data_IF_859950938061
#
_entry.id   IF_859950938061
#
_cell.length_a   1.000
_cell.length_b   1.000
_cell.length_c   1.000
_cell.angle_alpha   90.00
_cell.angle_beta   90.00
_cell.angle_gamma   90.00
#
_symmetry.space_group_name_H-M   'P 1'
#
loop_
_entity.id
_entity.type
_entity.pdbx_description
1 polymer ?
#
# COMPACT_ATOMS: atom_id res chain seq x y z
N UNK A 1 2.70 12.69 -6.37
CA UNK A 1 3.47 13.23 -5.54
C UNK A 1 3.18 12.54 -3.98
N UNK A 2 3.99 12.71 -3.04
CA UNK A 2 4.29 11.64 -1.95
C UNK A 2 3.58 13.43 -1.01
N UNK A 3 2.81 12.92 0.17
CA UNK A 3 2.53 14.02 1.02
C UNK A 3 4.10 14.30 1.70
N UNK A 4 4.53 15.19 1.87
CA UNK A 4 5.64 15.74 2.95
C UNK A 4 4.67 15.21 4.79
N UNK A 5 5.57 14.28 5.26
CA UNK A 5 4.93 14.36 6.93
C UNK A 5 5.67 15.21 7.58
N UNK A 6 6.50 16.36 7.28
CA UNK A 6 6.74 17.41 8.14
C UNK A 6 5.59 18.31 8.33
N UNK A 7 5.22 18.59 6.80
CA UNK A 7 3.64 19.27 6.67
C UNK A 7 2.69 18.62 7.70
N UNK A 8 2.43 17.48 7.64
CA UNK A 8 1.30 17.04 8.42
C UNK A 8 1.94 17.00 10.01
N UNK A 9 2.86 16.55 10.00
CA UNK A 9 3.21 16.42 11.91
C UNK A 9 2.76 18.01 12.58
N UNK A 10 3.71 19.15 11.78
CA UNK A 10 3.28 20.75 11.85
C UNK A 10 1.83 21.45 11.62
N UNK A 11 0.89 20.83 10.93
CA UNK A 11 -0.15 20.83 11.34
C UNK A 11 -1.06 20.07 12.15
N UNK A 12 -0.75 19.15 12.53
CA UNK A 12 -1.66 18.34 13.82
C UNK A 12 -1.07 19.04 14.73
N UNK A 13 0.44 19.38 15.40
CA UNK A 13 0.99 20.18 16.39
C UNK A 13 0.13 21.66 16.56
N UNK A 14 0.23 22.20 15.39
CA UNK A 14 -0.17 23.91 15.21
C UNK A 14 -1.92 23.35 15.77
N UNK A 15 -2.84 22.52 15.39
CA UNK A 15 -4.27 22.73 16.20
C UNK A 15 -4.32 21.95 17.38
N UNK A 16 -3.60 20.94 17.63
CA UNK A 16 -3.59 20.69 19.33
C UNK A 16 -2.84 21.46 20.06
N UNK A 17 -1.88 22.24 19.35
CA UNK A 17 -1.27 23.48 20.79
C UNK A 17 -2.27 24.63 20.71
N UNK A 18 -3.12 25.06 19.74
CA UNK A 18 -4.11 26.03 19.61
C UNK A 18 -5.44 25.60 20.68
N UNK A 19 -5.51 24.62 20.46
CA UNK A 19 -6.48 24.52 21.88
C UNK A 19 -6.35 24.26 23.04
N UNK A 20 -4.60 23.79 23.35
CA UNK A 20 -4.07 24.10 24.52
C UNK A 20 -4.24 22.59 25.23
N UNK A 21 -4.33 21.80 24.52
CA UNK A 21 -4.31 20.02 25.11
C UNK A 21 -3.72 19.13 24.60
N UNK A 22 -2.22 19.88 24.69
CA UNK A 22 -1.12 18.55 24.84
C UNK A 22 -0.19 18.51 23.67
N UNK A 23 0.98 17.81 23.98
CA UNK A 23 1.79 17.87 22.63
C UNK A 23 1.66 16.39 21.94
N UNK A 24 2.04 15.99 20.99
CA UNK A 24 2.18 14.76 20.60
C UNK A 24 3.71 14.53 20.08
N UNK A 25 4.44 13.32 20.97
CA UNK A 25 5.92 13.26 20.68
C UNK A 25 6.05 12.74 19.35
N UNK A 26 7.29 12.46 18.64
CA UNK A 26 7.37 12.08 17.25
C UNK A 26 7.02 10.58 16.90
N UNK A 27 7.40 9.81 17.83
CA UNK A 27 7.00 8.70 17.61
C UNK A 27 6.18 7.82 17.75
N UNK A 28 5.14 8.92 18.73
CA UNK A 28 3.54 8.52 18.28
C UNK A 28 3.03 9.42 17.21
N UNK A 29 3.24 9.86 16.69
CA UNK A 29 2.88 10.70 15.82
C UNK A 29 2.94 9.66 14.75
N UNK A 30 4.56 9.14 14.49
CA UNK A 30 4.69 8.06 13.05
C UNK A 30 4.11 6.77 13.51
N UNK A 31 3.64 6.42 14.76
CA UNK A 31 2.99 5.09 15.04
C UNK A 31 1.58 5.15 14.13
N UNK A 32 0.98 6.05 15.25
CA UNK A 32 -0.42 7.00 14.32
C UNK A 32 -0.54 7.21 12.94
N UNK A 33 0.52 7.71 12.35
CA UNK A 33 0.17 8.07 11.03
C UNK A 33 0.71 7.09 9.98
N UNK A 34 1.40 5.79 10.79
CA UNK A 34 1.52 4.51 10.04
C UNK A 34 0.05 3.90 9.63
N UNK A 35 -0.27 4.04 10.89
CA UNK A 35 -1.87 3.09 11.10
C UNK A 35 -2.84 3.88 10.51
N UNK A 36 -2.99 5.47 10.30
CA UNK A 36 -3.82 5.72 9.80
C UNK A 36 -3.78 5.52 8.10
N UNK A 37 -2.34 5.47 7.60
CA UNK A 37 -2.23 5.35 6.08
C UNK A 37 -2.62 4.02 5.62
N UNK A 38 -2.41 3.09 6.83
CA UNK A 38 -2.91 1.75 6.55
C UNK A 38 -4.44 1.67 6.14
N UNK A 39 -5.46 2.47 7.39
CA UNK A 39 -7.23 2.31 7.07
C UNK A 39 -7.12 3.33 5.69
N UNK A 40 -6.29 4.13 5.36
CA UNK A 40 -6.85 4.52 4.53
C UNK A 40 -6.63 3.63 3.44
N UNK A 41 -5.44 3.24 3.31
CA UNK A 41 -5.24 2.66 2.08
C UNK A 41 -6.19 1.20 1.64
N UNK A 42 -6.89 0.39 3.13
CA UNK A 42 -7.72 -0.43 2.68
C UNK A 42 -9.45 0.34 2.31
N UNK A 43 -9.02 1.29 2.63
CA UNK A 43 -10.73 2.21 2.35
C UNK A 43 -10.49 1.94 0.63
N UNK A 44 -9.66 2.34 0.10
CA UNK A 44 -9.41 2.32 -1.58
C UNK A 44 -9.85 1.07 -2.10
N UNK A 45 -9.78 -0.05 -1.55
CA UNK A 45 -10.02 -0.75 -2.16
C UNK A 45 -12.00 -1.52 -1.53
N UNK A 46 -11.79 -1.07 -0.90
CA UNK A 46 -13.68 -1.44 -0.24
C UNK A 46 -14.07 -0.45 -0.90
N UNK A 47 -13.92 1.25 -1.01
CA UNK A 47 -14.45 1.79 -2.70
C UNK A 47 -14.63 1.55 -3.66
N UNK A 48 -13.74 1.01 -3.66
CA UNK A 48 -13.43 0.43 -5.55
C UNK A 48 -14.77 -0.96 -5.39
N UNK A 49 -14.71 -1.51 -4.49
CA UNK A 49 -15.60 -2.86 -4.33
C UNK A 49 -16.65 -2.21 -4.12
N UNK A 50 -16.97 -1.25 -3.21
CA UNK A 50 -18.55 -0.74 -3.81
C UNK A 50 -19.04 0.10 -4.78
N UNK A 51 -18.12 0.85 -5.78
CA UNK A 51 -18.28 1.62 -6.32
C UNK A 51 -18.76 0.35 -7.86
N UNK A 52 -17.66 -0.76 -7.95
CA UNK A 52 -17.80 -1.54 -8.73
C UNK A 52 -19.34 -2.46 -8.80
N UNK A 53 -20.16 -2.48 -7.39
CA UNK A 53 -21.42 -2.97 -7.37
C UNK A 53 -22.63 -2.34 -7.49
N UNK A 54 -22.57 -0.78 -7.43
CA UNK A 54 -23.25 0.44 -7.75
C UNK A 54 -23.66 0.51 -8.94
N UNK A 55 -25.04 -0.18 -9.69
CA UNK A 55 -25.68 -0.04 -11.10
C UNK A 55 -25.63 2.00 -11.00
N UNK A 56 -25.31 2.30 -12.07
CA UNK A 56 -24.92 3.71 -12.13
C UNK A 56 -25.47 3.61 -13.66
N UNK A 57 -26.23 5.06 -13.55
CA UNK A 57 -26.58 5.16 -15.39
C UNK A 57 -25.97 6.90 -15.42
N UNK A 58 -25.24 7.37 -14.59
CA UNK A 58 -24.40 8.42 -14.73
C UNK A 58 -23.06 8.63 -15.55
N UNK A 59 -22.79 9.80 -15.65
CA UNK A 59 -20.95 9.44 -16.67
C UNK A 59 -19.77 10.48 -15.17
N UNK A 60 -20.56 10.56 -13.88
CA UNK A 60 -20.11 11.02 -12.65
C UNK A 60 -19.63 9.26 -12.35
N UNK A 61 -20.41 9.12 -12.36
CA UNK A 61 -19.88 6.95 -11.59
C UNK A 61 -18.67 6.98 -11.89
N UNK A 62 -18.16 7.03 -13.57
CA UNK A 62 -17.20 6.51 -14.18
C UNK A 62 -15.90 7.01 -14.29
N UNK A 63 -16.26 8.30 -13.65
CA UNK A 63 -14.97 9.54 -13.15
C UNK A 63 -14.89 9.00 -11.83
N UNK A 64 -15.83 8.71 -11.08
CA UNK A 64 -15.36 7.85 -9.31
C UNK A 64 -14.69 6.32 -9.63
N UNK A 65 -15.25 6.04 -9.89
CA UNK A 65 -14.17 4.76 -10.33
C UNK A 65 -12.73 4.84 -10.47
N UNK A 66 -12.64 5.41 -12.18
CA UNK A 66 -11.35 6.03 -12.19
C UNK A 66 -10.17 6.75 -11.40
N UNK A 67 -11.13 7.37 -10.64
CA UNK A 67 -10.37 8.68 -9.65
C UNK A 67 -9.68 7.53 -8.30
N UNK A 68 -10.57 6.58 -8.12
CA UNK A 68 -9.95 5.41 -7.11
C UNK A 68 -9.33 4.51 -7.78
N UNK A 69 -9.59 4.23 -9.11
CA UNK A 69 -8.18 3.49 -9.94
C UNK A 69 -6.68 3.91 -9.38
N UNK A 70 -7.02 5.01 -10.41
CA UNK A 70 -5.82 6.09 -10.00
C UNK A 70 -4.90 6.23 -8.74
N UNK A 71 -6.19 6.17 -7.57
CA UNK A 71 -5.52 6.29 -6.09
C UNK A 71 -4.67 4.34 -5.94
N UNK A 72 -5.22 3.81 -6.28
CA UNK A 72 -4.35 2.32 -6.18
C UNK A 72 -3.76 2.20 -7.14
N UNK A 73 -3.56 2.80 -8.16
CA UNK A 73 -2.00 2.83 -8.96
C UNK A 73 -0.56 3.03 -8.72
N UNK A 74 -0.86 4.12 -7.58
CA UNK A 74 0.48 4.44 -6.89
C UNK A 74 1.05 3.51 -6.27
N UNK A 75 0.12 1.74 -5.87
CA UNK A 75 0.96 1.15 -4.89
C UNK A 75 0.98 -0.29 -6.05
N UNK A 76 0.63 -0.10 -7.51
CA UNK A 76 1.35 -1.16 -8.27
C UNK A 76 2.60 -1.20 -8.76
N UNK A 77 2.64 -2.51 -8.84
CA UNK A 77 4.27 -2.31 -9.15
C UNK A 77 4.61 -3.91 -9.87
N UNK A 78 5.63 -4.07 -10.51
CA UNK A 78 5.86 -4.67 -11.46
C UNK A 78 7.65 -5.53 -11.34
N UNK A 79 7.29 -6.74 -11.59
CA UNK A 79 8.91 -7.54 -11.06
C UNK A 79 8.96 -8.90 -11.46
N UNK A 80 10.20 -8.89 -11.93
CA UNK A 80 10.49 -10.52 -12.35
C UNK A 80 11.20 -10.83 -11.40
N UNK A 81 10.77 -12.07 -11.37
CA UNK A 81 10.83 -13.50 -10.70
C UNK A 81 11.31 -14.58 -11.20
N UNK A 82 12.24 -15.09 -10.67
CA UNK A 82 13.01 -16.62 -11.57
C UNK A 82 12.25 -17.77 -10.15
N UNK A 83 12.59 -17.99 -9.26
CA UNK A 83 12.32 -18.14 -8.14
C UNK A 83 10.80 -18.59 -7.67
N UNK A 84 10.08 -17.99 -8.28
CA UNK A 84 8.45 -18.63 -7.95
C UNK A 84 7.88 -17.69 -6.61
N UNK A 85 8.96 -17.39 -5.97
CA UNK A 85 8.77 -17.12 -4.66
C UNK A 85 8.43 -15.57 -4.20
N UNK A 86 7.06 -15.10 -3.95
CA UNK A 86 6.49 -13.90 -3.67
C UNK A 86 7.30 -13.19 -2.43
N UNK A 87 7.66 -13.59 -1.59
CA UNK A 87 7.83 -12.99 -0.34
C UNK A 87 9.03 -12.48 -0.74
N UNK A 88 10.08 -12.90 -1.98
CA UNK A 88 11.05 -11.77 -2.29
C UNK A 88 10.77 -10.22 -2.68
N UNK A 89 9.20 -10.41 -3.25
CA UNK A 89 8.82 -8.80 -3.52
C UNK A 89 8.87 -7.84 -2.19
N UNK A 90 9.33 -7.00 -2.78
CA UNK A 90 9.39 -5.52 -1.48
C UNK A 90 7.68 -5.38 -1.25
N UNK A 91 7.40 -5.61 0.23
CA UNK A 91 6.42 -5.21 0.79
C UNK A 91 5.22 -5.91 0.10
N UNK A 92 5.19 -6.94 -0.32
CA UNK A 92 3.83 -7.49 -0.66
C UNK A 92 2.54 -7.67 -0.22
N UNK A 93 1.46 -7.23 -1.07
CA UNK A 93 0.08 -7.55 -0.23
C UNK A 93 -0.85 -8.23 -1.11
N UNK A 94 -0.86 -7.84 -2.38
CA UNK A 94 -1.81 -8.75 -2.80
C UNK A 94 -1.18 -8.69 -4.43
N UNK A 95 -1.52 -10.10 -5.10
CA UNK A 95 -1.22 -10.45 -6.62
C UNK A 95 -2.32 -10.01 -7.59
N UNK A 96 -1.89 -9.67 -8.57
CA UNK A 96 -2.45 -9.13 -9.90
C UNK A 96 -2.51 -10.14 -10.57
N UNK A 97 -1.81 -9.49 -11.70
CA UNK A 97 -1.77 -10.35 -12.73
C UNK A 97 -0.03 -10.92 -13.10
N UNK A 98 -0.09 -12.24 -13.64
CA UNK A 98 1.20 -12.81 -13.55
C UNK A 98 1.29 -13.12 -15.20
N UNK A 99 2.03 -12.81 -15.86
CA UNK A 99 2.75 -12.76 -17.25
C UNK A 99 4.31 -13.37 -17.70
N UNK A 100 4.41 -13.79 -18.01
CA UNK A 100 6.11 -13.93 -19.02
C UNK A 100 6.02 -14.14 -20.18
N UNK A 101 7.07 -13.26 -21.24
CA UNK A 101 7.69 -13.05 -22.02
C UNK A 101 7.53 -14.59 -22.68
N UNK A 102 7.53 -14.69 -24.18
CA UNK A 102 7.99 -15.74 -24.67
C UNK A 102 9.28 -15.34 -25.55
N UNK A 103 10.29 -16.09 -25.06
CA UNK A 103 11.37 -16.00 -26.33
C UNK A 103 11.27 -16.00 -27.42
N UNK A 104 12.54 -14.96 -27.80
CA UNK A 104 11.77 -14.71 -29.34
C UNK A 104 12.54 -15.53 -30.39
N UNK A 105 12.75 -16.66 -30.47
CA UNK A 105 12.82 -17.22 -31.20
C UNK A 105 11.41 -17.94 -31.96
N UNK A 106 10.76 -17.11 -31.99
CA UNK A 106 9.39 -16.83 -32.91
C UNK A 106 9.66 -16.72 -34.19
N UNK A 107 9.45 -17.46 -35.53
CA UNK A 107 9.83 -16.26 -36.49
C UNK A 107 8.62 -16.02 -36.77
N UNK A 108 7.44 -15.84 -36.44
CA UNK A 108 6.08 -15.25 -36.75
C UNK A 108 5.66 -14.29 -35.97
N UNK A 109 6.34 -13.14 -35.08
CA UNK A 109 5.49 -12.08 -34.69
C UNK A 109 6.72 -11.39 -33.38
N UNK A 110 6.51 -10.48 -33.12
CA UNK A 110 6.65 -9.58 -31.78
C UNK A 110 6.86 -10.74 -30.49
N UNK A 111 7.41 -10.76 -29.48
CA UNK A 111 7.31 -10.89 -28.12
C UNK A 111 6.39 -10.21 -27.63
N UNK A 112 5.45 -11.16 -27.02
CA UNK A 112 4.03 -10.48 -26.57
C UNK A 112 4.27 -11.01 -25.64
N UNK A 113 3.58 -10.75 -24.24
CA UNK A 113 3.63 -11.05 -22.87
C UNK A 113 2.16 -11.95 -22.75
N UNK A 114 2.33 -13.32 -22.34
CA UNK A 114 1.41 -14.40 -22.08
C UNK A 114 1.19 -13.99 -20.75
N UNK A 115 -0.28 -13.72 -20.63
CA UNK A 115 -0.91 -14.02 -18.67
C UNK A 115 -0.96 -15.45 -18.97
N UNK A 116 -0.77 -16.06 -17.72
CA UNK A 116 -0.93 -16.89 -16.88
C UNK A 116 -2.35 -16.80 -15.91
N UNK A 117 -2.85 -18.14 -16.34
CA UNK A 117 -4.55 -18.45 -15.56
C UNK A 117 -4.35 -18.83 -13.93
N UNK A 118 -4.55 -18.25 -13.16
CA UNK A 118 -4.94 -18.77 -12.22
C UNK A 118 -6.21 -19.77 -11.66
N UNK A 119 -5.54 -20.81 -11.40
CA UNK A 119 -6.36 -21.96 -11.05
C UNK A 119 -6.23 -22.58 -9.18
N UNK A 120 -7.10 -23.38 -8.62
CA UNK A 120 -7.09 -23.82 -7.66
C UNK A 120 -6.04 -25.20 -7.70
N UNK A 121 -5.82 -25.26 -6.61
CA UNK A 121 -4.69 -26.55 -6.22
C UNK A 121 -5.44 -27.90 -6.68
N UNK A 122 -6.60 -28.04 -6.67
CA UNK A 122 -7.24 -29.58 -7.01
C UNK A 122 -7.35 -29.01 -8.61
N UNK A 123 -7.82 -28.01 -9.13
CA UNK A 123 -7.99 -28.26 -10.74
C UNK A 123 -6.99 -28.25 -11.26
N UNK A 124 -5.57 -27.65 -10.58
CA UNK A 124 -4.25 -27.55 -11.05
C UNK A 124 -4.11 -28.77 -11.44
N UNK A 125 -3.92 -29.87 -10.20
CA UNK A 125 -3.55 -31.50 -10.31
C UNK A 125 -4.16 -31.82 -11.19
N UNK A 126 -5.64 -32.03 -11.20
CA UNK A 126 -6.66 -32.41 -12.15
C UNK A 126 -6.00 -32.26 -13.70
N UNK A 127 -5.96 -30.64 -14.23
CA UNK A 127 -5.72 -30.56 -15.20
C UNK A 127 -3.83 -31.06 -15.77
N UNK A 128 -3.33 -30.95 -14.69
CA UNK A 128 -2.11 -31.86 -15.01
C UNK A 128 -1.73 -33.26 -15.43
N UNK A 129 -2.72 -33.58 -14.37
CA UNK A 129 -2.90 -35.24 -15.19
C UNK A 129 -3.71 -35.77 -15.84
N UNK A 130 -4.20 -35.33 -16.91
CA UNK A 130 -5.23 -35.60 -17.92
C UNK A 130 -4.14 -35.39 -19.16
N UNK A 131 -3.33 -35.96 -20.74
CA UNK A 131 -2.69 -35.65 -21.47
C UNK A 131 -3.61 -34.85 -22.40
N UNK A 132 -4.79 -34.29 -22.51
CA UNK A 132 -5.75 -33.68 -23.17
C UNK A 132 -5.61 -32.23 -22.86
N UNK A 133 -5.86 -31.97 -21.47
CA UNK A 133 -6.00 -30.93 -20.63
C UNK A 133 -4.31 -30.17 -20.74
N UNK A 134 -3.69 -31.16 -20.76
CA UNK A 134 -2.13 -30.38 -19.66
C UNK A 134 -2.02 -29.10 -20.51
N UNK A 135 -1.93 -28.24 -19.88
CA UNK A 135 -1.23 -26.58 -20.05
C UNK A 135 0.02 -26.73 -21.30
N UNK A 136 -0.48 -26.18 -22.07
CA UNK A 136 0.97 -25.48 -22.83
C UNK A 136 1.55 -24.49 -22.76
N UNK A 137 2.67 -24.24 -23.91
CA UNK A 137 3.32 -22.85 -23.01
C UNK A 137 2.54 -20.80 -24.00
N UNK A 138 1.56 -21.68 -25.16
CA UNK A 138 0.55 -20.77 -24.84
C UNK A 138 -0.55 -20.66 -23.87
N UNK A 139 -1.16 -21.44 -23.08
CA UNK A 139 -1.92 -21.01 -22.51
C UNK A 139 -1.53 -21.85 -20.95
N UNK A 140 -0.56 -21.19 -20.64
CA UNK A 140 0.09 -21.60 -19.43
C UNK A 140 -1.07 -21.30 -17.87
N UNK A 141 -0.92 -22.19 -16.82
CA UNK A 141 -1.82 -22.10 -15.14
C UNK A 141 -0.58 -21.97 -14.45
N UNK A 142 -1.21 -21.06 -13.18
CA UNK A 142 -0.55 -20.94 -12.17
C UNK A 142 -1.62 -21.07 -10.68
N UNK A 143 -0.85 -21.55 -9.72
CA UNK A 143 -1.50 -21.76 -8.62
C UNK A 143 -0.55 -21.16 -7.20
N UNK A 144 -1.17 -20.97 -6.13
CA UNK A 144 -0.63 -20.10 -5.17
C UNK A 144 -0.43 -20.92 -4.09
N UNK A 145 0.87 -21.53 -3.28
CA UNK A 145 0.30 -22.13 -2.21
C UNK A 145 1.95 -21.65 -1.21
N UNK A 146 1.41 -20.88 -0.04
CA UNK A 146 2.54 -20.27 1.06
C UNK A 146 2.86 -19.04 0.12
N UNK A 147 2.29 -18.28 -0.06
CA UNK A 147 3.46 -17.09 -1.27
C UNK A 147 4.09 -18.03 -2.53
N UNK A 148 3.95 -19.15 -2.63
CA UNK A 148 4.91 -19.70 -3.51
C UNK A 148 3.83 -20.09 -4.73
N UNK A 149 4.17 -19.87 -6.19
CA UNK A 149 3.69 -19.52 -7.90
C UNK A 149 4.25 -21.37 -8.34
N UNK A 150 3.17 -22.67 -8.26
CA UNK A 150 3.65 -23.56 -8.84
C UNK A 150 2.95 -23.00 -10.44
N UNK A 151 4.09 -23.14 -11.35
CA UNK A 151 3.46 -22.59 -12.73
C UNK A 151 3.51 -24.01 -13.55
N UNK A 152 2.68 -24.15 -15.00
CA UNK A 152 2.61 -25.37 -15.61
C UNK A 152 2.29 -25.10 -16.86
N UNK A 153 2.94 -24.74 -18.05
CA UNK A 153 4.02 -25.57 -17.74
C UNK A 153 5.73 -25.08 -17.42
N UNK A 154 6.59 -25.91 -17.12
CA UNK A 154 8.04 -25.15 -16.70
C UNK A 154 8.07 -23.91 -17.40
N UNK A 155 8.12 -23.15 -16.82
CA UNK A 155 8.41 -21.76 -17.27
C UNK A 155 9.55 -21.19 -16.10
N UNK A 156 11.06 -20.49 -16.93
CA UNK A 156 12.02 -19.86 -16.15
C UNK A 156 12.27 -18.74 -16.14
N UNK A 157 11.15 -17.63 -15.93
CA UNK A 157 11.06 -16.67 -15.93
C UNK A 157 9.81 -15.72 -16.16
N UNK A 158 9.23 -15.21 -15.04
CA UNK A 158 7.99 -14.68 -15.09
C UNK A 158 7.70 -13.33 -14.34
N UNK A 159 7.13 -12.18 -15.01
CA UNK A 159 6.41 -11.25 -14.82
C UNK A 159 5.31 -11.43 -13.92
N UNK A 160 5.78 -10.64 -12.75
CA UNK A 160 4.64 -10.59 -11.49
C UNK A 160 3.75 -8.66 -11.83
N UNK A 161 3.05 -8.73 -11.45
CA UNK A 161 2.19 -7.43 -11.42
C UNK A 161 1.45 -7.77 -9.91
N UNK A 162 1.73 -6.65 -8.82
CA UNK A 162 1.70 -6.72 -7.75
C UNK A 162 1.11 -5.70 -7.23
N UNK A 163 0.45 -5.59 -5.72
CA UNK A 163 0.19 -4.56 -4.71
C UNK A 163 1.32 -4.44 -3.64
N UNK A 164 2.02 -3.48 -4.02
CA UNK A 164 2.74 -3.04 -2.42
C UNK A 164 2.25 -2.75 -1.68
N UNK A 165 2.46 -3.26 -0.04
CA UNK A 165 1.55 -2.30 1.07
C UNK A 165 2.71 -1.23 1.32
N UNK A 166 2.02 0.13 1.63
CA UNK A 166 2.70 1.50 2.06
C UNK A 166 3.47 1.47 3.28
N UNK A 167 4.84 2.45 2.56
CA UNK A 167 5.82 1.89 3.59
C UNK A 167 5.30 2.67 5.09
N UNK A 168 5.73 2.42 6.09
CA UNK A 168 6.04 3.07 7.25
C UNK A 168 6.32 4.19 7.46
N UNK A 169 5.77 5.54 8.00
CA UNK A 169 5.97 6.49 7.87
C UNK A 169 6.31 7.21 9.17
N UNK A 170 7.54 7.68 8.51
CA UNK A 170 8.67 8.10 10.19
C UNK A 170 8.71 9.91 9.80
N UNK A 171 8.25 10.52 10.79
CA UNK A 171 9.38 11.88 11.02
C UNK A 171 10.54 11.67 11.95
N UNK A 172 11.57 11.57 10.67
CA UNK A 172 12.81 11.50 11.45
C UNK A 172 13.36 13.09 12.04
N UNK A 173 13.95 12.81 13.21
CA UNK A 173 14.91 13.83 14.01
C UNK A 173 15.97 13.17 14.77
N UNK A 174 16.92 14.33 14.94
CA UNK A 174 17.84 14.58 15.67
C UNK A 174 17.46 15.35 16.69
N UNK A 175 17.93 15.12 18.03
CA UNK A 175 18.31 15.95 19.20
C UNK A 175 18.96 16.66 19.20
N UNK A 176 18.41 18.30 19.16
CA UNK A 176 19.36 19.49 19.45
C UNK A 176 20.43 19.62 21.11
N UNK A 177 21.06 20.28 20.96
CA UNK A 177 21.85 21.08 23.17
C UNK A 177 21.07 20.63 23.55
N UNK A 178 19.58 21.64 23.15
CA UNK A 178 18.49 21.78 24.66
C UNK A 178 17.62 20.63 24.99
N UNK A 179 18.06 19.23 24.06
CA UNK A 179 16.67 18.32 24.03
C UNK A 179 15.34 18.18 22.94
N UNK A 180 15.70 19.79 21.96
CA UNK A 180 14.51 19.89 20.87
C UNK A 180 15.12 19.10 20.33
N UNK A 181 13.59 18.29 19.72
CA UNK A 181 13.81 17.59 18.13
C UNK A 181 13.16 18.45 17.05
N UNK A 182 14.73 18.18 16.28
CA UNK A 182 14.78 18.90 14.95
C UNK A 182 14.76 17.71 13.73
N UNK A 183 13.96 18.51 13.40
CA UNK A 183 13.21 17.42 11.55
C UNK A 183 14.93 16.83 10.67
N UNK A 184 14.85 15.93 10.41
CA UNK A 184 15.87 15.21 9.86
C UNK A 184 15.00 14.78 8.30
N UNK A 185 15.20 16.14 7.11
CA UNK A 185 14.43 15.50 5.69
C UNK A 185 14.84 14.29 4.91
N UNK A 186 16.57 13.84 5.43
CA UNK A 186 16.86 13.00 4.71
C UNK A 186 16.14 11.92 4.83
N UNK A 187 16.13 10.97 3.54
CA UNK A 187 15.33 9.78 3.55
C UNK A 187 15.89 8.48 4.07
N UNK A 188 15.26 8.13 5.19
CA UNK A 188 14.99 6.86 5.73
C UNK A 188 15.32 5.61 5.32
N UNK A 189 17.10 5.27 5.57
CA UNK A 189 17.70 4.50 4.84
C UNK A 189 17.42 3.30 6.22
N UNK A 190 16.69 1.88 6.58
CA UNK A 190 16.97 1.35 7.48
C UNK A 190 18.11 0.42 7.36
N UNK A 191 19.26 0.78 8.77
CA UNK A 191 20.25 0.15 8.48
C UNK A 191 20.62 -1.21 8.80
N UNK A 192 21.43 -2.06 7.77
CA UNK A 192 21.61 -3.50 7.51
C UNK A 192 22.50 -3.75 8.50
N UNK A 193 22.25 -3.99 10.19
CA UNK A 193 22.58 -4.31 11.08
C UNK A 193 22.75 -6.05 10.83
N UNK A 194 24.11 -6.57 11.48
CA UNK A 194 23.84 -7.88 11.80
C UNK A 194 23.52 -8.17 12.79
N UNK A 195 22.78 -9.90 12.60
CA UNK A 195 21.85 -9.99 13.75
C UNK A 195 22.55 -9.84 15.07
N UNK A 196 22.04 -9.34 16.14
CA UNK A 196 22.80 -9.24 18.01
C UNK A 196 23.14 -7.78 17.80
N UNK A 197 23.53 -6.64 17.04
CA UNK A 197 23.26 -5.28 17.33
C UNK A 197 22.02 -4.15 17.78
N UNK A 198 22.65 -4.25 19.27
CA UNK A 198 21.60 -2.96 19.16
C UNK A 198 21.42 -1.65 18.51
N UNK A 199 20.68 -1.21 18.01
CA UNK A 199 20.34 0.13 17.04
C UNK A 199 21.10 0.78 17.53
N UNK A 200 21.94 1.96 17.58
CA UNK A 200 22.13 3.36 18.10
C UNK A 200 21.50 4.32 17.93
N UNK A 201 20.40 4.47 19.06
CA UNK A 201 20.15 5.81 19.03
C UNK A 201 18.95 6.44 18.02
N UNK A 202 18.10 6.84 18.28
CA UNK A 202 16.78 7.27 16.83
C UNK A 202 17.27 7.09 15.45
N UNK A 203 16.86 6.27 14.72
CA UNK A 203 17.64 6.28 13.25
C UNK A 203 17.35 7.90 12.10
N UNK A 204 18.41 8.18 12.02
CA UNK A 204 18.18 9.60 11.42
C UNK A 204 17.42 9.16 9.73
N UNK A 205 16.05 10.13 9.04
CA UNK A 205 15.65 9.99 8.09
C UNK A 205 14.37 9.66 8.48
N UNK A 206 13.15 10.36 7.65
CA UNK A 206 11.90 10.64 7.40
C UNK A 206 11.53 9.70 6.13
N UNK A 207 10.08 9.40 6.63
CA UNK A 207 9.85 8.18 5.26
C UNK A 207 8.39 9.47 4.84
N UNK A 208 7.72 9.69 3.85
CA UNK A 208 7.15 10.60 3.55
C UNK A 208 5.61 9.26 3.49
N UNK A 209 4.56 10.34 3.59
CA UNK A 209 3.30 9.45 2.98
C UNK A 209 2.93 8.86 1.92
N UNK A 210 2.95 7.59 1.25
CA UNK A 210 2.72 7.26 0.03
C UNK A 210 1.41 7.29 -1.05
N UNK A 211 0.56 7.84 0.17
CA UNK A 211 -1.12 7.88 -0.59
C UNK A 211 -1.24 8.97 -1.08
N UNK A 212 -2.54 9.41 -1.89
CA UNK A 212 -2.85 10.52 -2.66
C UNK A 212 -2.99 11.64 -2.16
N UNK A 213 -2.45 12.66 -2.50
CA UNK A 213 -2.50 14.34 -2.25
C UNK A 213 -3.82 14.62 -1.65
N UNK A 214 -4.76 13.89 -2.89
CA UNK A 214 -5.93 14.54 -2.52
C UNK A 214 -6.76 13.86 -0.79
N UNK A 215 -6.30 12.77 -0.34
CA UNK A 215 -6.89 12.38 0.73
C UNK A 215 -5.75 12.90 1.77
N UNK A 216 -4.93 14.35 2.09
CA UNK A 216 -4.21 14.64 2.98
C UNK A 216 -5.33 15.43 3.98
N UNK A 217 -6.52 15.97 3.62
CA UNK A 217 -7.34 16.33 4.84
C UNK A 217 -7.61 15.51 5.63
N UNK A 218 -8.35 14.49 5.19
CA UNK A 218 -8.94 13.07 5.80
C UNK A 218 -7.62 12.29 6.44
N UNK A 219 -6.59 12.35 6.31
CA UNK A 219 -5.46 11.95 6.80
C UNK A 219 -4.96 12.61 8.06
N UNK A 220 -5.10 13.78 8.35
CA UNK A 220 -5.20 14.80 8.90
C UNK A 220 -6.22 14.50 10.04
N UNK A 221 -7.49 14.48 9.73
CA UNK A 221 -8.64 14.46 11.07
C UNK A 221 -8.47 13.11 11.06
N UNK A 222 -8.13 12.25 10.59
CA UNK A 222 -7.90 10.63 11.34
C UNK A 222 -7.12 10.52 12.12
N UNK A 223 -5.88 11.45 11.91
CA UNK A 223 -4.65 11.40 12.47
C UNK A 223 -4.75 11.93 14.63
N UNK A 224 -6.14 13.26 14.04
CA UNK A 224 -6.47 14.17 15.07
C UNK A 224 -7.50 13.51 15.71
N UNK A 225 -8.40 12.35 15.06
CA UNK A 225 -9.03 11.58 16.25
C UNK A 225 -8.22 10.70 17.03
N UNK A 226 -7.09 9.92 16.61
CA UNK A 226 -6.50 9.22 17.63
C UNK A 226 -5.69 10.13 18.03
N UNK A 227 -5.32 10.85 17.96
CA UNK A 227 -4.61 11.75 18.48
C UNK A 227 -5.51 12.39 19.80
N UNK A 228 -6.54 12.65 19.65
CA UNK A 228 -7.53 12.87 20.83
C UNK A 228 -8.38 11.70 21.39
N UNK A 229 -7.79 10.43 21.42
CA UNK A 229 -8.20 9.55 22.07
C UNK A 229 -7.09 9.44 23.04
N UNK A 230 -5.22 9.52 22.36
CA UNK A 230 -4.35 9.05 23.17
C UNK A 230 -4.46 10.40 23.98
N UNK A 231 -4.70 11.62 23.97
CA UNK A 231 -4.73 13.12 24.85
C UNK A 231 -5.95 12.81 25.88
N UNK A 232 -6.51 11.80 25.34
CA UNK A 232 -7.82 11.70 26.88
C UNK A 232 -8.89 12.71 26.16
N UNK A 233 -9.01 13.43 25.16
CA UNK A 233 -10.29 14.78 25.03
C UNK A 233 -11.29 14.42 24.00
N UNK A 234 -12.37 14.05 24.81
CA UNK A 234 -13.15 13.68 23.86
C UNK A 234 -13.93 14.50 23.24
N UNK A 235 -13.35 15.85 23.17
CA UNK A 235 -14.07 16.68 22.33
C UNK A 235 -13.37 16.47 21.08
N UNK A 236 -11.76 16.62 20.72
CA UNK A 236 -11.18 16.65 19.74
C UNK A 236 -11.47 15.07 19.28
N UNK A 237 -11.94 14.26 20.09
CA UNK A 237 -12.35 13.04 19.16
C UNK A 237 -13.67 12.93 18.78
N UNK A 238 -14.54 13.47 19.27
CA UNK A 238 -15.71 13.92 18.59
C UNK A 238 -16.10 14.60 17.48
N UNK A 239 -15.08 15.81 17.78
CA UNK A 239 -15.19 16.98 16.56
C UNK A 239 -14.24 15.97 15.45
N UNK A 240 -13.24 15.32 15.16
CA UNK A 240 -12.73 14.48 14.00
C UNK A 240 -13.38 13.39 13.49
N UNK A 241 -14.16 12.63 14.39
CA UNK A 241 -15.24 11.58 14.03
C UNK A 241 -16.13 12.10 13.50
N UNK A 242 -16.88 13.04 13.68
CA UNK A 242 -18.51 14.10 13.11
C UNK A 242 -17.73 14.33 11.57
N UNK A 243 -16.46 15.00 11.53
CA UNK A 243 -16.13 15.28 9.84
C UNK A 243 -16.05 14.51 9.14
N UNK A 244 -14.91 13.11 9.55
CA UNK A 244 -14.70 11.87 8.76
C UNK A 244 -16.44 11.14 8.54
N UNK A 245 -17.41 11.17 9.58
CA UNK A 245 -18.46 10.96 8.89
C UNK A 245 -19.16 11.43 8.08
N UNK A 246 -19.30 12.46 8.05
CA UNK A 246 -19.85 13.76 7.12
C UNK A 246 -19.40 13.42 5.83
N UNK A 247 -17.93 13.04 5.82
CA UNK A 247 -17.01 13.13 4.30
C UNK A 247 -17.44 11.68 3.90
N UNK A 248 -17.49 11.05 4.58
CA UNK A 248 -17.79 9.49 4.10
C UNK A 248 -19.37 9.36 3.45
N UNK A 249 -19.81 10.22 4.12
CA UNK A 249 -21.71 10.29 3.61
C UNK A 249 -21.70 11.17 2.71
N UNK A 250 -21.08 12.15 2.52
CA UNK A 250 -20.99 12.64 1.34
C UNK A 250 -20.34 12.10 -0.01
N UNK A 251 -19.36 11.20 0.01
CA UNK A 251 -18.19 10.30 -0.82
C UNK A 251 -20.02 8.80 -1.51
N UNK A 252 -20.71 9.24 -0.64
CA UNK A 252 -21.69 7.94 -0.69
C UNK A 252 -23.47 8.41 -1.42
N UNK A 253 -23.21 9.30 -1.46
CA UNK A 253 -24.61 10.18 -2.60
C UNK A 253 -24.34 10.43 -3.30
#
# INVERSE_FOLDING_TARGET
>A
MAINVNDVYQTVLFILNKEQRGSMTPQEFSSIATQVQLEIFDKYFEDLNLFLRQRSNSNEYADRVKTVEEKISIFERQSDITNFDLNQLTRFYKLGSVTYKRSSNNPFGPDYPITLEEVTQSEFDLINRSPLTRPSKAFPLFTIKNNVLSVSPVITEITVNYLEKPKDVRWGYTLGSLGQFQYDATEYNPPTYPPNTNPPGPAAGSTNFTISPIDKTDLILKILQYAGVVIRDPQIFQTAGALIQQDEASEKT
#
